data_IF_652029954967
#
_entry.id   IF_652029954967
#
_cell.length_a   1.000
_cell.length_b   1.000
_cell.length_c   1.000
_cell.angle_alpha   90.00
_cell.angle_beta   90.00
_cell.angle_gamma   90.00
#
_symmetry.space_group_name_H-M   'P 1'
#
loop_
_entity.id
_entity.type
_entity.pdbx_description
1 polymer ?
#
# COMPACT_ATOMS: atom_id res chain seq x y z
N UNK A 1 3.87 1.57 -10.63
CA UNK A 1 2.70 2.11 -11.06
C UNK A 1 1.04 1.67 -10.57
N UNK A 2 0.21 2.83 -10.31
CA UNK A 2 -1.56 2.76 -10.12
C UNK A 2 -2.11 2.48 -10.94
N UNK A 3 -3.52 1.86 -10.20
CA UNK A 3 -4.16 1.08 -11.19
C UNK A 3 -5.62 1.79 -10.33
N UNK A 4 -6.38 1.91 -11.91
CA UNK A 4 -8.50 2.40 -11.10
C UNK A 4 -8.97 1.67 -11.00
N UNK A 5 -9.69 1.18 -9.90
CA UNK A 5 -10.81 0.22 -9.74
C UNK A 5 -12.35 1.45 -9.70
N UNK A 6 -13.21 0.75 -10.38
CA UNK A 6 -14.62 1.16 -10.46
C UNK A 6 -15.87 0.12 -9.83
N UNK A 7 -16.02 0.36 -8.63
CA UNK A 7 -16.99 -0.51 -8.00
C UNK A 7 -18.40 -0.03 -8.44
N UNK A 8 -19.06 -1.43 -9.19
CA UNK A 8 -20.16 -1.41 -9.71
C UNK A 8 -20.85 -2.37 -8.41
N UNK A 9 -22.30 -2.13 -8.81
CA UNK A 9 -23.29 -2.95 -7.41
C UNK A 9 -23.08 -4.19 -7.27
N UNK A 10 -22.60 -5.16 -7.87
CA UNK A 10 -22.13 -6.31 -7.44
C UNK A 10 -20.81 -6.88 -7.99
N UNK A 11 -20.30 -6.03 -8.23
CA UNK A 11 -18.39 -6.41 -8.89
C UNK A 11 -17.36 -5.27 -8.66
N UNK A 12 -16.38 -5.44 -8.46
CA UNK A 12 -15.15 -4.66 -8.48
C UNK A 12 -14.55 -4.68 -10.55
N UNK A 13 -14.25 -3.51 -11.07
CA UNK A 13 -13.58 -3.31 -12.50
C UNK A 13 -12.15 -3.09 -12.10
N UNK A 14 -11.17 -3.54 -12.88
CA UNK A 14 -10.03 -2.80 -13.15
C UNK A 14 -10.17 -1.51 -14.25
N UNK A 15 -9.50 -0.94 -13.96
CA UNK A 15 -10.00 0.51 -15.38
C UNK A 15 -8.49 0.23 -16.08
N UNK A 16 -8.64 0.14 -17.54
CA UNK A 16 -7.55 -0.06 -18.57
C UNK A 16 -7.39 1.09 -18.96
N UNK A 17 -6.23 1.89 -19.26
CA UNK A 17 -5.86 3.07 -19.88
C UNK A 17 -7.12 3.67 -21.25
N UNK A 18 -7.14 2.19 -22.09
CA UNK A 18 -8.38 2.60 -22.58
C UNK A 18 -9.26 3.01 -22.86
N UNK A 19 -9.97 2.44 -21.64
CA UNK A 19 -11.10 2.53 -21.18
C UNK A 19 -11.48 4.44 -21.06
N UNK A 20 -10.52 5.01 -20.43
CA UNK A 20 -10.39 6.09 -19.85
C UNK A 20 -10.38 7.00 -21.29
N UNK A 21 -9.98 6.71 -22.21
CA UNK A 21 -9.80 7.44 -23.68
C UNK A 21 -11.26 7.45 -23.39
N UNK A 22 -11.91 5.91 -23.91
CA UNK A 22 -13.11 5.87 -24.67
C UNK A 22 -14.29 7.02 -23.40
N UNK A 23 -14.19 6.83 -22.15
CA UNK A 23 -14.76 8.08 -21.37
C UNK A 23 -14.72 9.43 -21.43
N UNK A 24 -13.64 9.36 -22.19
CA UNK A 24 -13.34 10.76 -22.33
C UNK A 24 -12.49 11.44 -21.23
N UNK A 25 -12.44 10.78 -20.02
CA UNK A 25 -11.59 11.63 -19.00
C UNK A 25 -10.27 11.42 -19.05
N UNK A 26 -9.51 12.66 -18.66
CA UNK A 26 -7.39 12.30 -18.25
C UNK A 26 -7.70 11.36 -17.09
N UNK A 27 -6.20 10.56 -17.08
CA UNK A 27 -5.87 9.75 -16.34
C UNK A 27 -4.92 10.78 -14.51
N UNK A 28 -4.86 11.84 -14.81
CA UNK A 28 -4.93 12.51 -14.06
C UNK A 28 -5.95 12.93 -13.29
N UNK A 29 -6.56 13.32 -13.15
CA UNK A 29 -8.33 13.86 -13.17
C UNK A 29 -8.80 12.53 -12.32
N UNK A 30 -8.95 11.32 -12.60
CA UNK A 30 -9.51 10.46 -12.18
C UNK A 30 -8.58 9.42 -11.36
N UNK A 31 -7.29 9.75 -11.61
CA UNK A 31 -6.47 9.42 -10.07
C UNK A 31 -6.55 10.24 -8.92
N UNK A 32 -6.42 11.55 -8.95
CA UNK A 32 -6.78 12.78 -8.24
C UNK A 32 -8.43 12.69 -7.42
N UNK A 33 -9.54 12.04 -8.47
CA UNK A 33 -10.76 11.56 -7.45
C UNK A 33 -10.81 10.73 -6.94
N UNK A 34 -9.84 9.55 -7.19
CA UNK A 34 -10.21 8.33 -6.47
C UNK A 34 -9.14 8.48 -5.04
N UNK A 35 -8.08 9.48 -5.13
CA UNK A 35 -7.57 9.55 -3.68
C UNK A 35 -8.27 10.77 -3.14
N UNK A 36 -9.26 11.61 -3.79
CA UNK A 36 -9.76 12.21 -2.72
C UNK A 36 -11.42 11.55 -2.47
N UNK A 37 -11.41 10.61 -2.74
CA UNK A 37 -12.65 9.72 -1.98
C UNK A 37 -11.96 8.75 -1.02
N UNK A 38 -10.75 8.87 -0.66
CA UNK A 38 -10.33 8.18 0.58
C UNK A 38 -9.77 9.36 1.51
N UNK A 39 -9.82 10.76 1.56
CA UNK A 39 -9.48 12.12 2.40
C UNK A 39 -10.36 11.45 3.53
N UNK A 40 -11.79 11.22 3.80
CA UNK A 40 -12.18 11.20 4.71
C UNK A 40 -11.55 9.81 5.46
N UNK A 41 -11.21 8.83 5.45
CA UNK A 41 -10.95 7.57 6.15
C UNK A 41 -9.27 7.93 6.08
N UNK A 42 -8.35 9.27 5.27
CA UNK A 42 -7.34 9.48 5.61
C UNK A 42 -7.33 10.45 6.91
N UNK A 43 -8.17 11.33 6.73
CA UNK A 43 -8.06 12.31 8.05
C UNK A 43 -8.49 11.29 9.86
N UNK A 44 -9.27 10.72 9.44
CA UNK A 44 -10.24 9.97 10.73
C UNK A 44 -8.94 8.70 11.39
N UNK A 45 -8.46 8.58 10.11
CA UNK A 45 -7.09 7.51 10.83
C UNK A 45 -6.17 8.27 11.41
N UNK A 46 -5.57 9.69 10.78
CA UNK A 46 -4.82 10.35 11.29
C UNK A 46 -5.18 10.96 12.61
N UNK A 47 -6.36 11.26 12.93
CA UNK A 47 -7.14 11.63 14.02
C UNK A 47 -7.59 10.26 14.98
N UNK A 48 -7.33 9.28 15.07
CA UNK A 48 -7.88 7.58 15.74
C UNK A 48 -5.90 7.65 16.28
N UNK A 49 -4.65 7.86 14.97
CA UNK A 49 -3.49 7.46 15.76
C UNK A 49 -2.70 7.87 16.85
N UNK A 50 -2.58 7.07 18.01
CA UNK A 50 -2.42 7.43 19.32
C UNK A 50 -0.95 7.00 19.28
N UNK A 51 0.31 7.95 19.49
CA UNK A 51 1.70 7.17 19.75
C UNK A 51 1.84 6.77 20.99
N UNK A 52 1.24 6.68 21.87
CA UNK A 52 1.51 5.92 23.42
C UNK A 52 0.31 4.67 23.32
N UNK A 53 -0.40 4.95 22.46
CA UNK A 53 -1.28 3.37 22.56
C UNK A 53 -0.86 2.49 21.38
N UNK A 54 -1.07 1.27 21.98
CA UNK A 54 -1.41 0.07 21.20
C UNK A 54 0.25 -0.45 20.53
N UNK A 55 1.89 0.07 21.64
CA UNK A 55 2.55 -0.09 21.08
C UNK A 55 3.28 0.65 19.85
N UNK A 56 2.45 1.83 19.50
CA UNK A 56 2.75 3.31 18.58
C UNK A 56 2.31 2.44 17.13
N UNK A 57 1.48 1.35 17.20
CA UNK A 57 1.03 0.93 15.71
C UNK A 57 -0.60 1.18 15.62
N UNK A 58 -0.80 1.94 14.38
CA UNK A 58 -2.05 1.68 13.83
C UNK A 58 -2.16 0.80 13.04
N UNK A 59 -3.02 -0.05 12.59
CA UNK A 59 -3.61 -0.99 11.76
C UNK A 59 -5.22 -0.37 11.45
N UNK A 60 -5.50 0.03 10.49
CA UNK A 60 -6.52 0.31 9.52
C UNK A 60 -6.98 -0.94 8.85
N UNK A 61 -7.91 -1.85 9.35
CA UNK A 61 -8.63 -3.40 8.61
C UNK A 61 -9.47 -2.48 7.14
N UNK A 62 -9.44 -3.88 6.54
CA UNK A 62 -10.68 -3.52 5.05
C UNK A 62 -10.72 -5.06 5.03
N UNK A 63 -11.36 -5.69 6.02
CA UNK A 63 -11.80 -6.99 5.40
C UNK A 63 -12.91 -6.87 4.79
N UNK A 64 -13.54 -6.10 4.25
CA UNK A 64 -14.72 -6.50 3.66
C UNK A 64 -14.50 -5.87 2.06
N UNK A 65 -13.09 -5.04 1.79
CA UNK A 65 -12.26 -4.74 0.74
C UNK A 65 -12.92 -3.59 -0.04
N UNK A 66 -14.10 -2.90 1.05
CA UNK A 66 -15.00 -1.64 0.50
C UNK A 66 -14.40 -0.22 0.50
N UNK A 67 -13.43 -0.25 1.58
CA UNK A 67 -12.41 1.02 2.52
C UNK A 67 -11.30 1.27 1.37
N UNK A 68 -10.74 0.27 1.09
CA UNK A 68 -9.22 0.81 0.04
C UNK A 68 -8.17 0.73 0.89
N UNK A 69 -8.08 0.62 2.21
CA UNK A 69 -7.21 0.94 3.08
C UNK A 69 -6.08 0.48 2.77
N UNK A 70 -5.57 -0.05 1.87
CA UNK A 70 -4.06 -0.37 1.48
C UNK A 70 -3.75 0.84 0.50
N UNK A 71 -4.50 1.97 -0.18
CA UNK A 71 -4.62 2.75 -1.15
C UNK A 71 -4.27 3.79 -0.17
N UNK A 72 -4.30 4.12 1.38
CA UNK A 72 -3.37 5.08 2.11
C UNK A 72 -2.61 5.96 1.85
N UNK A 73 -1.61 4.95 1.59
CA UNK A 73 -0.01 5.46 1.71
C UNK A 73 -0.13 6.89 -0.06
N UNK A 74 -0.98 6.38 -0.96
CA UNK A 74 -0.93 7.52 -2.07
C UNK A 74 -2.45 8.96 -1.36
N UNK A 75 -2.83 8.86 -0.25
CA UNK A 75 -3.28 10.11 -0.01
C UNK A 75 -2.46 11.32 0.75
N UNK A 76 -2.32 12.53 -0.01
CA UNK A 76 -1.09 13.27 -0.02
C UNK A 76 -1.61 13.79 1.70
N UNK A 77 -0.07 13.76 2.42
CA UNK A 77 -0.06 14.07 3.43
C UNK A 77 -0.70 12.96 4.75
N UNK A 78 -1.62 12.16 4.33
CA UNK A 78 -1.63 11.13 5.36
C UNK A 78 -0.59 11.00 5.85
N UNK A 79 0.42 10.05 5.58
CA UNK A 79 1.72 9.67 6.18
C UNK A 79 2.33 10.56 6.87
N UNK A 80 2.56 11.59 6.21
CA UNK A 80 2.86 12.97 6.84
C UNK A 80 2.32 13.07 8.44
N UNK A 81 0.78 13.28 8.11
CA UNK A 81 -0.45 13.60 9.28
C UNK A 81 0.12 12.58 10.90
N UNK A 82 0.38 11.12 10.33
CA UNK A 82 0.88 10.04 11.03
C UNK A 82 1.99 10.52 11.83
N UNK A 83 3.27 11.09 11.05
CA UNK A 83 4.33 11.51 11.53
C UNK A 83 4.42 12.68 12.38
N UNK A 84 3.81 13.78 12.04
CA UNK A 84 3.62 14.81 12.75
C UNK A 84 2.88 14.55 14.08
N UNK A 85 1.87 13.48 14.29
CA UNK A 85 0.99 13.16 15.76
C UNK A 85 2.25 12.58 16.26
N UNK A 86 2.97 11.51 15.96
CA UNK A 86 4.15 10.70 16.62
C UNK A 86 5.10 11.42 16.73
N UNK A 87 5.23 12.67 15.92
CA UNK A 87 6.56 13.92 16.28
C UNK A 87 7.82 12.72 16.30
N UNK A 88 7.88 11.61 15.47
CA UNK A 88 8.81 10.69 14.54
C UNK A 88 8.66 10.37 12.88
N UNK A 89 9.59 10.01 12.79
CA UNK A 89 9.98 9.56 11.25
C UNK A 89 8.20 8.16 10.79
N UNK A 90 7.50 8.77 10.05
CA UNK A 90 6.44 7.87 9.84
C UNK A 90 6.67 6.40 9.17
N UNK A 91 6.17 5.02 9.71
CA UNK A 91 6.70 4.04 8.95
C UNK A 91 5.46 3.42 8.52
N UNK A 92 5.16 2.89 6.98
CA UNK A 92 3.84 2.39 6.57
C UNK A 92 4.01 0.93 5.87
N UNK A 93 3.30 -0.05 6.05
CA UNK A 93 2.92 -1.48 5.94
C UNK A 93 1.89 -1.70 4.73
N UNK A 94 2.05 -2.26 3.23
CA UNK A 94 0.90 -2.86 3.18
C UNK A 94 1.24 -4.31 2.94
N UNK A 95 0.98 -5.27 4.04
CA UNK A 95 1.37 -6.35 3.96
C UNK A 95 0.30 -7.10 3.21
N UNK A 96 -1.16 -6.85 3.56
CA UNK A 96 -2.19 -7.67 2.47
C UNK A 96 -2.88 -6.89 1.92
N UNK A 97 -3.55 -7.53 1.29
CA UNK A 97 -4.80 -6.76 0.39
C UNK A 97 -5.54 -6.61 1.28
N UNK A 98 -6.19 -6.44 2.79
CA UNK A 98 -7.61 -6.56 3.23
C UNK A 98 -6.94 -5.14 4.62
N UNK A 99 -5.74 -4.35 4.40
CA UNK A 99 -5.74 -3.47 5.07
C UNK A 99 -4.58 -2.60 5.07
N UNK A 100 -3.62 -1.54 6.18
CA UNK A 100 -2.76 -1.21 6.27
C UNK A 100 -2.35 -0.91 7.61
N UNK A 101 -1.15 -1.06 7.66
CA UNK A 101 -0.15 -0.67 9.35
C UNK A 101 0.56 0.49 8.99
N UNK A 102 0.87 1.12 10.18
CA UNK A 102 1.43 2.17 10.04
C UNK A 102 1.86 2.50 11.39
N UNK A 103 2.90 3.61 11.57
CA UNK A 103 3.46 3.79 12.68
C UNK A 103 4.66 4.65 12.46
N UNK A 104 5.56 4.78 13.62
CA UNK A 104 6.84 5.59 13.52
C UNK A 104 8.19 5.13 14.33
N UNK A 105 9.32 5.73 14.00
CA UNK A 105 10.77 5.65 14.08
C UNK A 105 10.96 5.94 15.78
N UNK A 106 10.27 5.45 16.64
CA UNK A 106 10.04 5.95 18.18
C UNK A 106 11.77 4.95 18.50
N UNK A 107 12.32 4.50 18.45
CA UNK A 107 13.40 3.39 18.46
C UNK A 107 14.00 2.30 17.70
N UNK A 108 15.22 1.88 17.24
CA UNK A 108 15.78 0.76 16.70
C UNK A 108 14.65 -0.58 17.08
N UNK A 109 14.72 -0.99 18.37
CA UNK A 109 13.38 -1.97 18.87
C UNK A 109 12.02 -1.69 18.73
N UNK A 110 11.70 -0.76 18.38
CA UNK A 110 10.35 -0.46 18.46
C UNK A 110 10.46 -0.46 16.23
N UNK A 111 11.08 -0.37 15.90
CA UNK A 111 10.93 -0.34 14.09
C UNK A 111 11.07 -1.90 13.36
N UNK A 112 11.89 -2.65 14.36
CA UNK A 112 11.48 -3.61 14.43
C UNK A 112 10.58 -4.81 15.10
N UNK A 113 10.04 -4.50 15.83
CA UNK A 113 8.72 -4.23 16.04
C UNK A 113 7.50 -4.47 14.98
N UNK A 114 7.37 -3.06 14.44
CA UNK A 114 6.80 -2.89 12.71
C UNK A 114 6.97 -3.88 12.07
N UNK A 115 8.28 -3.69 11.81
CA UNK A 115 8.32 -4.55 10.91
C UNK A 115 8.18 -6.09 10.95
N UNK A 116 8.22 -6.88 12.13
CA UNK A 116 8.00 -7.90 12.64
C UNK A 116 6.42 -8.07 12.53
N UNK A 117 5.92 -7.38 13.22
CA UNK A 117 4.06 -7.15 12.79
C UNK A 117 3.25 -6.93 11.41
N UNK A 118 4.47 -6.42 10.44
CA UNK A 118 3.97 -6.80 8.85
C UNK A 118 4.33 -7.58 8.61
N UNK A 119 5.41 -8.34 9.06
CA UNK A 119 5.59 -9.54 8.52
C UNK A 119 5.09 -10.63 8.67
N UNK A 120 4.16 -10.98 10.32
CA UNK A 120 3.83 -11.71 10.71
C UNK A 120 1.77 -11.78 9.74
N UNK A 121 1.63 -10.51 9.72
CA UNK A 121 0.54 -10.00 8.64
C UNK A 121 0.85 -10.61 6.98
N UNK A 122 1.96 -10.01 6.77
CA UNK A 122 2.62 -11.23 5.12
C UNK A 122 2.56 -12.48 4.98
N UNK A 123 2.67 -13.40 6.28
CA UNK A 123 2.63 -14.69 5.77
C UNK A 123 1.68 -15.15 6.01
N UNK A 124 0.53 -14.88 6.79
CA UNK A 124 -0.74 -15.22 6.99
C UNK A 124 -1.69 -14.49 6.08
N UNK A 125 -1.53 -13.32 5.29
CA UNK A 125 -2.54 -13.30 4.21
C UNK A 125 -3.29 -14.19 3.17
N UNK A 126 -4.40 -14.30 2.74
CA UNK A 126 -4.94 -15.06 2.27
C UNK A 126 -4.56 -14.17 0.80
N UNK A 127 -4.09 -13.14 0.47
CA UNK A 127 -3.16 -12.41 -0.67
C UNK A 127 -2.18 -11.03 -0.02
N UNK A 128 -0.99 -11.56 -0.16
CA UNK A 128 0.30 -11.44 0.04
C UNK A 128 0.64 -9.51 -0.79
N UNK A 129 1.02 -8.82 -0.22
CA UNK A 129 1.09 -7.42 -1.47
C UNK A 129 2.51 -6.91 -1.57
N UNK A 130 2.97 -6.39 0.35
CA UNK A 130 4.37 -6.17 0.27
C UNK A 130 4.65 -5.67 1.74
N UNK A 131 5.27 -7.11 2.36
CA UNK A 131 6.41 -6.84 3.43
C UNK A 131 7.28 -5.92 3.67
N UNK A 132 7.94 -5.04 2.51
CA UNK A 132 8.61 -4.00 2.86
C UNK A 132 8.23 -2.62 3.43
N UNK A 133 8.65 -2.38 4.61
CA UNK A 133 8.44 -1.13 4.87
C UNK A 133 8.45 0.23 3.98
N UNK A 134 8.08 1.17 3.95
CA UNK A 134 8.00 2.48 3.44
C UNK A 134 7.58 3.73 4.41
N UNK A 135 8.65 4.87 3.80
CA UNK A 135 8.37 6.30 4.32
C UNK A 135 8.15 7.46 3.67
N UNK A 136 8.49 8.82 3.91
CA UNK A 136 8.77 9.79 3.29
C UNK A 136 9.89 10.31 3.36
N UNK A 137 10.39 10.66 2.10
CA UNK A 137 11.42 11.66 1.43
C UNK A 137 11.52 13.10 1.63
N UNK A 138 11.88 13.82 1.32
CA UNK A 138 12.07 15.52 2.20
C UNK A 138 11.10 16.14 0.96
N UNK A 139 10.76 15.35 -0.13
CA UNK A 139 9.42 16.16 -0.98
C UNK A 139 8.07 15.26 -0.15
N UNK A 140 8.20 14.60 0.21
CA UNK A 140 6.74 13.58 0.65
C UNK A 140 6.19 12.78 0.12
N UNK A 141 7.45 12.31 -0.91
CA UNK A 141 6.67 11.01 -1.87
C UNK A 141 7.12 9.67 -0.90
N UNK A 142 6.35 8.83 -1.23
CA UNK A 142 6.80 7.07 -0.64
C UNK A 142 7.92 7.05 -1.36
N UNK A 143 8.68 6.31 -0.20
CA UNK A 143 10.04 5.80 -0.51
C UNK A 143 10.28 4.65 0.23
N UNK A 144 11.21 3.27 -0.25
CA UNK A 144 11.55 2.68 0.89
C UNK A 144 12.28 2.86 2.02
N UNK A 145 11.73 2.25 3.45
CA UNK A 145 12.42 2.47 4.34
C UNK A 145 13.36 1.94 4.56
N UNK A 146 14.81 2.61 4.32
CA UNK A 146 16.11 1.91 4.69
C UNK A 146 16.46 2.62 6.54
N UNK A 147 17.75 1.83 6.81
CA UNK A 147 18.23 1.95 7.80
C UNK A 147 19.78 1.50 7.69
N UNK A 148 20.54 1.69 8.28
CA UNK A 148 22.15 1.37 8.40
C UNK A 148 22.51 -0.38 9.08
N UNK A 149 23.53 -0.39 8.43
CA UNK A 149 23.70 -2.31 8.59
C UNK A 149 23.89 -2.22 10.41
N UNK A 150 23.89 -1.60 10.90
CA UNK A 150 24.50 -1.75 12.18
C UNK A 150 23.03 -1.30 13.47
N UNK A 151 21.81 -1.23 12.74
CA UNK A 151 20.49 -0.93 13.05
C UNK A 151 19.71 -2.37 13.26
N UNK A 152 19.21 -2.71 14.39
CA UNK A 152 18.15 -3.74 14.95
C UNK A 152 17.57 -4.51 13.35
N UNK A 153 16.86 -3.79 12.89
CA UNK A 153 16.04 -4.00 11.64
C UNK A 153 16.46 -4.38 10.36
N UNK A 154 17.80 -4.18 10.31
CA UNK A 154 18.51 -4.18 8.88
C UNK A 154 18.17 -5.37 8.15
N UNK A 155 18.70 -6.41 9.10
CA UNK A 155 18.28 -8.06 8.55
C UNK A 155 17.21 -7.95 7.76
N UNK A 156 16.04 -7.99 8.84
CA UNK A 156 14.48 -8.09 8.66
C UNK A 156 13.83 -7.46 7.44
N UNK A 157 14.07 -5.42 7.05
CA UNK A 157 14.24 -4.99 6.13
C UNK A 157 14.79 -5.63 4.72
N UNK A 158 16.14 -6.27 4.93
CA UNK A 158 16.38 -6.89 3.49
C UNK A 158 15.90 -8.10 3.65
N UNK A 159 15.36 -8.40 4.17
CA UNK A 159 14.67 -9.95 3.96
C UNK A 159 13.30 -9.66 3.22
N UNK A 160 12.84 -8.58 3.73
CA UNK A 160 11.56 -8.21 3.09
C UNK A 160 11.99 -7.72 1.88
N UNK A 161 12.76 -6.86 1.48
CA UNK A 161 13.18 -6.77 0.26
C UNK A 161 13.36 -7.45 -0.29
N UNK A 162 14.30 -8.80 -0.22
CA UNK A 162 14.48 -9.99 -1.04
C UNK A 162 13.39 -10.93 -1.46
N UNK A 163 12.42 -10.89 -0.67
CA UNK A 163 10.99 -11.49 -0.59
C UNK A 163 10.33 -11.20 -1.24
N UNK A 164 10.26 -9.85 -1.71
CA UNK A 164 9.63 -8.90 -2.48
C UNK A 164 9.80 -9.23 -3.82
N UNK A 165 11.36 -8.95 -4.51
CA UNK A 165 12.01 -9.18 -5.33
C UNK A 165 11.59 -10.64 -5.89
N UNK A 166 11.61 -11.67 -4.72
CA UNK A 166 11.69 -13.02 -5.36
C UNK A 166 9.74 -13.01 -6.07
N UNK A 167 8.79 -12.76 -4.88
CA UNK A 167 7.56 -12.84 -5.39
C UNK A 167 7.47 -12.20 -6.77
N UNK A 168 7.71 -11.03 -7.12
CA UNK A 168 7.38 -9.91 -8.49
C UNK A 168 8.37 -10.68 -9.57
N UNK A 169 9.17 -11.36 -9.19
CA UNK A 169 9.80 -12.43 -10.36
C UNK A 169 9.20 -14.06 -10.58
N UNK A 170 8.83 -14.16 -9.62
CA UNK A 170 7.74 -15.63 -9.73
C UNK A 170 6.64 -15.37 -10.24
N UNK A 171 5.74 -14.09 -10.07
CA UNK A 171 4.75 -13.67 -10.70
C UNK A 171 5.01 -13.59 -12.08
N UNK A 172 6.05 -13.06 -12.28
CA UNK A 172 6.49 -12.85 -13.98
C UNK A 172 6.72 -14.38 -14.58
N UNK A 173 7.40 -15.29 -13.97
CA UNK A 173 7.78 -16.59 -14.52
C UNK A 173 6.89 -17.50 -14.38
N UNK A 174 5.67 -17.32 -13.89
CA UNK A 174 4.34 -17.75 -13.97
C UNK A 174 3.73 -17.83 -15.03
N UNK A 175 4.01 -16.50 -15.19
CA UNK A 175 3.35 -15.29 -16.44
C UNK A 175 3.87 -16.55 -17.72
N UNK A 176 5.31 -16.22 -18.16
CA UNK A 176 5.73 -16.32 -19.18
C UNK A 176 5.84 -18.00 -19.21
N UNK A 177 5.40 -19.04 -18.39
CA UNK A 177 5.38 -20.21 -18.64
C UNK A 177 4.01 -20.47 -18.71
N UNK A 178 3.10 -19.38 -18.43
CA UNK A 178 1.32 -19.63 -18.85
C UNK A 178 1.37 -19.25 -20.52
N UNK A 179 1.89 -18.63 -20.46
CA UNK A 179 1.77 -18.03 -21.82
C UNK A 179 2.14 -18.64 -22.96
N UNK A 180 3.30 -19.74 -22.55
CA UNK A 180 3.57 -20.71 -23.68
C UNK A 180 2.20 -21.50 -24.40
N UNK A 181 1.33 -21.46 -23.93
CA UNK A 181 -0.12 -22.08 -24.13
C UNK A 181 -1.21 -21.46 -24.77
N UNK A 182 -0.95 -19.92 -24.56
CA UNK A 182 -1.75 -19.03 -25.47
C UNK A 182 -1.44 -17.67 -26.09
N UNK A 183 -0.83 -18.05 -27.07
CA UNK A 183 -0.84 -16.48 -27.55
C UNK A 183 -2.35 -15.59 -27.52
N UNK A 184 -2.22 -14.98 -26.67
CA UNK A 184 -2.81 -13.51 -26.58
C UNK A 184 -2.94 -12.41 -25.51
N UNK A 185 -2.63 -11.48 -25.66
CA UNK A 185 -2.51 -10.60 -24.23
C UNK A 185 -1.65 -9.80 -23.45
N UNK A 186 -0.88 -9.05 -23.98
CA UNK A 186 -0.13 -8.39 -22.81
C UNK A 186 -0.51 -8.53 -21.60
N UNK A 187 -0.45 -8.82 -20.30
CA UNK A 187 -0.62 -8.26 -19.00
C UNK A 187 0.43 -7.93 -17.98
N UNK A 188 0.70 -6.40 -17.68
CA UNK A 188 1.47 -5.97 -16.99
C UNK A 188 1.71 -6.30 -15.48
N UNK A 189 2.37 -6.93 -14.48
CA UNK A 189 2.37 -7.32 -13.12
C UNK A 189 1.89 -6.07 -12.13
N UNK A 190 1.57 -6.26 -11.14
CA UNK A 190 0.97 -5.90 -9.79
C UNK A 190 0.62 -4.46 -9.78
N UNK A 191 -0.57 -3.44 -9.73
CA UNK A 191 -0.67 -2.46 -9.42
C UNK A 191 -1.98 -2.16 -8.47
N UNK A 192 -1.75 -0.78 -7.99
CA UNK A 192 -2.51 -0.52 -6.40
C UNK A 192 -3.52 -0.12 -7.05
N UNK A 193 -4.79 -0.02 -5.88
CA UNK A 193 -5.94 0.00 -6.13
C UNK A 193 -6.72 1.18 -5.88
N UNK A 194 -7.03 2.43 -6.61
CA UNK A 194 -8.08 3.44 -6.52
C UNK A 194 -9.03 3.48 -7.18
N UNK A 195 -10.21 3.97 -6.00
CA UNK A 195 -11.32 3.48 -5.93
C UNK A 195 -11.96 5.05 -6.33
N UNK A 196 -13.19 5.26 -7.52
CA UNK A 196 -13.71 6.13 -7.51
C UNK A 196 -15.74 6.07 -7.49
N UNK A 197 -15.82 6.45 -6.85
CA UNK A 197 -17.66 6.40 -6.60
C UNK A 197 -18.28 7.31 -7.75
N UNK A 198 -19.22 6.82 -8.74
CA UNK A 198 -20.13 7.40 -8.77
C UNK A 198 -21.63 7.21 -8.08
N UNK A 199 -22.15 8.58 -7.67
CA UNK A 199 -23.00 9.06 -7.29
C UNK A 199 -23.96 9.19 -8.52
N UNK A 200 -25.55 8.99 -8.38
CA UNK A 200 -26.52 9.07 -9.44
C UNK A 200 -26.79 10.36 -9.38
#
# INVERSE_FOLDING_TARGET
>A
METLVVDHPTSMQRVHPSQLAEWGVDAETVYATARADLTGLALDSVARYDPGAKGGLLHIPDTDGNQYAGALPLVDGWLAGIGRKAGARPIVFVAENVGVLAGAEFSEQHVLHLVNAARERFDNAVREVSPVPYTLDDAGRLVPYRVPRNHLAWKEIRAAEALLTANVYGQQYGYLRGSRSTYYGFRQPVSWLSGLRTRP
#
